data_IF_448403430200
#
_entry.id   IF_448403430200
#
_cell.length_a   1.000
_cell.length_b   1.000
_cell.length_c   1.000
_cell.angle_alpha   90.00
_cell.angle_beta   90.00
_cell.angle_gamma   90.00
#
_symmetry.space_group_name_H-M   'P 1'
#
loop_
_entity.id
_entity.type
_entity.pdbx_description
1 polymer ?
#
# COMPACT_ATOMS: atom_id res chain seq x y z
N UNK A 1 10.78 11.54 4.84
CA UNK A 1 9.93 11.02 3.67
C UNK A 1 9.94 9.68 4.16
N UNK A 2 8.62 9.03 3.90
CA UNK A 2 8.09 7.27 4.02
C UNK A 2 8.72 6.74 3.15
N UNK A 3 8.82 5.55 3.63
CA UNK A 3 9.77 4.40 2.93
C UNK A 3 8.66 3.49 2.09
N UNK A 4 8.76 4.33 1.11
CA UNK A 4 7.55 3.24 0.26
C UNK A 4 8.01 2.09 -0.55
N UNK A 5 9.19 1.76 -1.20
CA UNK A 5 8.95 0.71 -1.93
C UNK A 5 10.37 -0.11 -0.66
N UNK A 6 10.07 -1.54 -0.74
CA UNK A 6 11.45 -2.01 0.07
C UNK A 6 12.44 -1.90 -0.52
N UNK A 7 13.69 -2.14 0.41
CA UNK A 7 15.06 -1.79 -0.65
C UNK A 7 15.25 -3.70 -1.69
N UNK A 8 16.22 -2.91 -2.73
CA UNK A 8 16.54 -4.43 -3.58
C UNK A 8 16.81 -5.34 -2.40
N UNK A 9 16.67 -6.84 -3.24
CA UNK A 9 16.72 -8.36 -2.38
C UNK A 9 15.44 -8.55 -1.20
N UNK A 10 14.57 -7.62 -1.55
CA UNK A 10 12.80 -8.08 -0.80
C UNK A 10 12.23 -8.54 -1.66
N UNK A 11 11.38 -10.03 -1.37
CA UNK A 11 10.41 -10.30 -2.24
C UNK A 11 9.38 -11.14 -1.78
N UNK A 12 7.75 -9.98 -1.77
CA UNK A 12 6.56 -10.37 -1.43
C UNK A 12 6.21 -12.27 -1.95
N UNK A 13 6.36 -12.89 -0.88
CA UNK A 13 6.09 -14.22 -0.99
C UNK A 13 4.44 -14.29 -1.64
N UNK A 14 3.76 -13.34 -1.32
CA UNK A 14 2.03 -13.52 -1.95
C UNK A 14 2.09 -13.86 -3.45
N UNK A 15 0.65 -14.21 -3.25
CA UNK A 15 0.37 -14.88 -4.59
C UNK A 15 0.47 -13.87 -6.09
N UNK A 16 1.05 -14.15 -7.17
CA UNK A 16 0.93 -13.36 -8.05
C UNK A 16 -0.31 -13.50 -8.87
N UNK A 17 -0.43 -12.06 -9.53
CA UNK A 17 -2.09 -11.99 -10.16
C UNK A 17 -1.62 -12.47 -11.67
N UNK A 18 -0.73 -11.65 -12.17
CA UNK A 18 -0.35 -11.43 -13.22
C UNK A 18 1.17 -10.83 -13.72
N UNK A 19 1.87 -11.36 -14.64
CA UNK A 19 3.22 -10.62 -14.47
C UNK A 19 3.52 -10.02 -16.25
N UNK A 20 4.14 -8.69 -16.27
CA UNK A 20 4.28 -7.69 -17.32
C UNK A 20 5.45 -7.79 -17.76
N UNK A 21 6.35 -8.06 -18.72
CA UNK A 21 7.37 -8.67 -19.05
C UNK A 21 8.20 -6.66 -19.83
N UNK A 22 9.33 -6.46 -19.64
CA UNK A 22 10.18 -5.40 -20.35
C UNK A 22 9.27 -4.40 -19.58
N UNK A 23 9.46 -4.15 -18.30
CA UNK A 23 8.55 -3.13 -17.38
C UNK A 23 10.16 -1.59 -17.04
N UNK A 24 10.17 -0.95 -17.17
CA UNK A 24 11.46 -0.13 -17.17
C UNK A 24 12.22 -0.28 -15.79
N UNK A 25 10.84 0.34 -14.47
CA UNK A 25 11.51 -0.14 -13.28
C UNK A 25 10.66 0.08 -12.38
N UNK A 26 10.56 0.04 -11.15
CA UNK A 26 10.03 -0.04 -9.90
C UNK A 26 8.72 0.40 -10.12
N UNK A 27 9.17 2.01 -10.63
CA UNK A 27 7.64 3.13 -10.90
C UNK A 27 7.06 2.54 -11.70
N UNK A 28 7.35 2.11 -12.59
CA UNK A 28 6.49 1.75 -13.88
C UNK A 28 5.46 0.62 -13.41
N UNK A 29 6.12 -0.51 -12.82
CA UNK A 29 5.81 -1.53 -12.29
C UNK A 29 4.81 -1.21 -11.36
N UNK A 30 4.96 0.26 -10.28
CA UNK A 30 3.61 0.46 -9.17
C UNK A 30 2.69 1.09 -10.37
N UNK A 31 2.37 1.87 -10.98
CA UNK A 31 1.61 2.45 -12.01
C UNK A 31 0.72 1.30 -12.91
N UNK A 32 1.85 0.16 -12.86
CA UNK A 32 0.70 -1.33 -13.89
C UNK A 32 0.00 -1.37 -12.99
N UNK A 33 0.58 -1.58 -11.51
CA UNK A 33 -0.49 -2.83 -10.48
C UNK A 33 -1.62 -1.39 -9.73
N UNK A 34 -1.30 0.18 -9.89
CA UNK A 34 -2.09 1.24 -9.74
C UNK A 34 -3.33 1.09 -10.96
N UNK A 35 -3.72 0.96 -11.66
CA UNK A 35 -4.04 0.13 -13.15
C UNK A 35 -5.32 -0.97 -12.93
N UNK A 36 -4.69 -2.11 -12.26
CA UNK A 36 -4.93 -3.09 -11.84
C UNK A 36 -5.37 -3.23 -10.40
N UNK A 37 -7.13 -3.73 -10.59
CA UNK A 37 -7.93 -3.62 -9.49
C UNK A 37 -7.77 -4.21 -7.92
N UNK A 38 -7.70 -5.39 -8.97
CA UNK A 38 -7.12 -6.94 -7.65
C UNK A 38 -5.83 -6.61 -7.13
N UNK A 39 -4.57 -5.28 -8.21
CA UNK A 39 -3.32 -5.89 -7.48
C UNK A 39 -3.74 -4.60 -6.25
N UNK A 40 -2.24 -5.45 -4.85
CA UNK A 40 -2.39 -4.39 -3.90
C UNK A 40 -0.60 -4.19 -3.61
N UNK A 41 -0.05 -4.70 -4.38
CA UNK A 41 1.79 -4.64 -4.24
C UNK A 41 2.16 -5.34 -5.22
N UNK A 42 3.53 -5.11 -5.73
CA UNK A 42 4.28 -5.60 -6.61
C UNK A 42 5.60 -6.26 -6.16
N UNK A 43 6.47 -6.94 -6.93
CA UNK A 43 7.90 -7.04 -7.07
C UNK A 43 7.99 -7.15 -8.27
N UNK A 44 9.22 -6.35 -8.26
CA UNK A 44 9.99 -5.71 -9.54
C UNK A 44 11.71 -6.67 -9.50
N UNK A 45 11.70 -7.22 -10.63
CA UNK A 45 12.93 -7.83 -10.88
C UNK A 45 13.80 -6.95 -11.36
N UNK A 46 14.97 -6.81 -11.20
CA UNK A 46 15.58 -5.01 -11.42
C UNK A 46 17.03 -6.28 -12.73
N UNK A 47 16.90 -7.47 -12.99
CA UNK A 47 17.75 -8.04 -13.92
C UNK A 47 16.83 -8.86 -15.29
N UNK A 48 15.63 -8.78 -14.38
CA UNK A 48 14.59 -9.38 -15.89
C UNK A 48 13.73 -8.43 -16.38
N UNK A 49 13.72 -7.32 -15.60
CA UNK A 49 12.29 -6.85 -16.03
C UNK A 49 11.18 -6.83 -15.65
N UNK A 50 11.12 -7.94 -15.11
CA UNK A 50 10.12 -8.38 -15.12
C UNK A 50 9.13 -7.98 -14.14
N UNK A 51 7.87 -7.26 -13.33
CA UNK A 51 7.06 -7.07 -13.01
C UNK A 51 5.77 -7.72 -12.35
N UNK A 52 5.88 -8.35 -11.21
CA UNK A 52 4.93 -9.41 -10.70
C UNK A 52 3.60 -8.51 -10.11
N UNK A 53 2.83 -8.25 -10.47
CA UNK A 53 1.46 -7.41 -9.94
C UNK A 53 1.04 -8.87 -9.13
N UNK A 54 0.80 -8.11 -7.71
CA UNK A 54 0.26 -9.00 -5.95
C UNK A 54 -0.76 -8.70 -6.00
N UNK A 55 -1.56 -10.00 -5.25
CA UNK A 55 -2.55 -9.08 -4.82
C UNK A 55 -2.80 -10.15 -2.71
N UNK A 56 -3.95 -9.72 -2.04
CA UNK A 56 -3.22 -9.71 -0.73
C UNK A 56 -2.57 -9.04 0.18
N UNK A 57 -2.13 -9.70 1.18
CA UNK A 57 -0.80 -9.05 2.31
C UNK A 57 0.51 -9.13 1.64
N UNK A 58 0.87 -7.72 1.39
CA UNK A 58 1.91 -7.40 0.29
C UNK A 58 3.54 -7.41 1.46
N UNK A 59 2.86 -7.69 3.06
CA UNK A 59 4.28 -7.37 4.01
C UNK A 59 4.80 -8.63 4.37
N UNK A 60 4.18 -9.59 3.66
CA UNK A 60 5.32 -10.69 4.49
C UNK A 60 6.44 -11.28 3.28
N UNK A 61 7.46 -10.29 3.50
CA UNK A 61 8.52 -10.79 2.49
C UNK A 61 9.44 -11.14 2.97
N UNK A 62 10.45 -11.50 1.85
CA UNK A 62 11.75 -12.51 2.16
C UNK A 62 12.85 -12.17 1.60
N UNK A 63 14.28 -12.30 2.22
CA UNK A 63 15.09 -11.95 1.18
C UNK A 63 15.47 -12.71 -0.22
N UNK A 64 15.30 -12.11 -1.53
CA UNK A 64 15.49 -12.43 -2.51
C UNK A 64 16.34 -11.74 -3.57
N UNK A 65 17.73 -12.01 -4.30
CA UNK A 65 18.34 -10.76 -4.83
C UNK A 65 17.74 -10.24 -6.37
N UNK A 66 18.47 -9.49 -6.27
CA UNK A 66 17.24 -8.40 -7.25
C UNK A 66 15.61 -7.81 -7.09
N UNK A 67 15.34 -8.22 -6.65
CA UNK A 67 13.77 -8.02 -6.75
C UNK A 67 13.60 -6.91 -5.62
N UNK A 68 12.87 -5.53 -6.22
CA UNK A 68 12.38 -4.56 -4.92
C UNK A 68 10.84 -4.91 -4.98
N UNK A 69 10.33 -4.97 -3.39
CA UNK A 69 8.68 -5.23 -3.46
C UNK A 69 8.10 -3.60 -2.67
N UNK A 70 7.03 -3.13 -3.57
CA UNK A 70 6.16 -1.96 -3.41
C UNK A 70 4.92 -2.18 -3.73
N UNK A 71 4.02 -1.08 -2.57
CA UNK A 71 2.80 -1.20 -2.95
C UNK A 71 2.07 -0.24 -3.74
N UNK A 72 0.38 -0.85 -3.95
CA UNK A 72 -0.15 -0.33 -5.17
C UNK A 72 0.06 1.42 -5.24
N UNK A 73 0.26 1.98 -4.07
CA UNK A 73 0.66 3.46 -4.14
C UNK A 73 1.36 3.83 -2.71
N UNK A 74 2.45 5.09 -3.41
CA UNK A 74 2.97 5.67 -1.88
C UNK A 74 2.17 6.75 -1.97
N UNK A 75 0.72 6.90 -2.33
CA UNK A 75 0.20 7.98 -1.40
C UNK A 75 -0.09 7.74 0.30
N UNK A 76 0.40 8.59 0.76
CA UNK A 76 0.68 8.69 2.42
C UNK A 76 -0.78 9.86 2.66
N UNK A 77 -1.83 9.77 1.72
CA UNK A 77 -2.46 11.51 2.05
C UNK A 77 -4.05 11.33 2.84
N UNK A 78 -4.57 10.38 2.88
CA UNK A 78 -4.89 9.64 4.13
C UNK A 78 -4.02 9.42 5.45
N UNK A 79 -3.02 9.59 6.01
CA UNK A 79 -2.28 9.21 7.03
C UNK A 79 -1.92 10.06 7.70
N UNK A 80 -2.23 10.01 9.24
CA UNK A 80 -2.18 11.49 9.49
C UNK A 80 -0.79 10.99 10.80
N UNK A 81 -0.13 11.68 10.67
CA UNK A 81 1.18 11.65 11.98
C UNK A 81 1.36 12.09 13.25
N UNK A 82 1.90 11.75 14.17
CA UNK A 82 1.59 12.40 15.54
C UNK A 82 0.61 12.24 16.44
N UNK A 83 -0.54 10.76 16.18
CA UNK A 83 -1.55 10.56 16.45
C UNK A 83 -1.45 8.66 16.33
N UNK A 84 -2.46 8.08 17.36
CA UNK A 84 -2.09 6.53 17.94
C UNK A 84 -3.64 6.02 18.43
N UNK A 85 -4.34 5.64 17.85
CA UNK A 85 -5.43 4.55 18.33
C UNK A 85 -5.31 3.80 19.45
N UNK A 86 -6.22 4.54 20.98
CA UNK A 86 -6.53 3.84 22.07
C UNK A 86 -7.18 2.22 21.73
N UNK A 87 -8.20 2.12 20.95
CA UNK A 87 -8.80 1.05 20.42
C UNK A 87 -8.33 0.06 20.81
N UNK A 88 -8.97 -0.95 20.80
CA UNK A 88 -8.31 -2.65 21.35
C UNK A 88 -7.73 -3.12 19.96
N UNK A 89 -7.19 -3.96 20.16
CA UNK A 89 -5.97 -4.78 18.95
C UNK A 89 -7.05 -5.53 17.89
N UNK A 90 -6.96 -5.67 16.79
CA UNK A 90 -7.43 -6.89 16.38
C UNK A 90 -6.45 -8.18 16.54
N UNK A 91 -5.21 -7.72 16.08
CA UNK A 91 -4.14 -8.74 15.92
C UNK A 91 -2.86 -8.71 16.85
N UNK A 92 -2.24 -9.56 17.49
CA UNK A 92 -1.08 -9.12 17.84
C UNK A 92 -0.21 -8.29 16.95
N UNK A 93 0.24 -6.74 17.61
CA UNK A 93 0.88 -6.49 16.93
C UNK A 93 2.58 -6.91 16.55
N UNK A 94 3.05 -6.54 15.13
CA UNK A 94 4.07 -7.23 14.54
C UNK A 94 4.51 -6.11 14.20
N UNK A 95 6.16 -6.14 13.57
CA UNK A 95 6.98 -4.91 13.10
C UNK A 95 6.90 -5.44 11.47
N UNK A 96 7.02 -4.06 11.08
CA UNK A 96 6.39 -4.00 9.67
C UNK A 96 7.35 -2.97 8.89
N UNK A 97 7.88 -3.22 7.50
CA UNK A 97 8.96 -1.84 6.98
C UNK A 97 8.52 -0.80 7.01
N UNK A 98 7.28 -0.25 6.59
CA UNK A 98 6.82 1.01 6.45
C UNK A 98 4.88 0.91 6.89
N UNK A 99 4.59 2.42 7.46
CA UNK A 99 3.32 2.52 7.06
C UNK A 99 2.25 1.58 6.15
N UNK A 100 2.87 1.51 4.70
CA UNK A 100 2.48 0.69 3.32
C UNK A 100 2.17 -0.62 4.02
N UNK A 101 3.33 -1.42 4.30
CA UNK A 101 3.37 -2.77 5.07
C UNK A 101 2.06 -2.68 5.97
N UNK A 102 1.62 -2.23 6.76
CA UNK A 102 0.89 -2.05 8.04
C UNK A 102 -0.48 -1.73 7.28
N UNK A 103 -0.82 -0.69 6.20
CA UNK A 103 -1.89 -0.89 5.77
C UNK A 103 -2.38 -2.24 5.00
N UNK A 104 -1.34 -2.68 4.12
CA UNK A 104 -1.16 -3.96 3.60
C UNK A 104 -2.10 -4.99 4.09
N UNK A 105 -1.20 -5.31 4.98
CA UNK A 105 -1.51 -6.17 6.42
C UNK A 105 -3.21 -5.90 7.09
N UNK A 106 -3.27 -4.31 7.18
CA UNK A 106 -4.86 -4.30 7.28
C UNK A 106 -5.70 -4.58 6.75
N UNK A 107 -5.28 -4.25 5.40
CA UNK A 107 -6.51 -5.01 3.94
C UNK A 107 -6.57 -6.36 4.08
N UNK A 108 -5.80 -6.78 4.25
CA UNK A 108 -6.28 -8.48 4.11
C UNK A 108 -6.68 -9.08 5.12
N UNK A 109 -6.53 -8.44 6.46
CA UNK A 109 -7.08 -8.90 7.82
C UNK A 109 -8.59 -8.95 7.80
N UNK A 110 -9.45 -9.82 8.53
CA UNK A 110 -10.50 -9.65 8.41
C UNK A 110 -10.97 -8.60 9.36
N UNK A 111 -11.92 -7.91 9.50
CA UNK A 111 -12.48 -7.40 10.86
C UNK A 111 -11.24 -5.76 11.36
N UNK A 112 -10.13 -5.62 10.32
CA UNK A 112 -9.18 -4.79 10.37
C UNK A 112 -9.94 -3.33 9.59
N UNK A 113 -9.91 -2.33 10.06
CA UNK A 113 -10.37 -1.34 9.76
C UNK A 113 -9.16 0.60 9.17
N UNK A 114 -8.63 -0.07 10.17
CA UNK A 114 -7.21 1.00 10.57
C UNK A 114 -6.57 0.63 11.64
N UNK A 115 -5.28 1.66 10.82
CA UNK A 115 -4.19 1.13 11.82
C UNK A 115 -3.18 1.98 12.24
N UNK A 116 -2.45 1.79 13.01
CA UNK A 116 -1.56 2.57 13.94
C UNK A 116 0.11 1.83 13.86
N UNK A 117 0.79 2.61 12.93
CA UNK A 117 2.12 2.54 12.84
C UNK A 117 3.13 3.22 13.78
N UNK A 118 3.83 2.58 14.84
CA UNK A 118 4.69 3.50 15.46
C UNK A 118 6.10 3.72 14.51
N UNK A 119 6.56 4.66 13.88
CA UNK A 119 8.04 4.84 13.37
C UNK A 119 9.24 4.66 13.65
N UNK A 120 8.61 4.92 15.40
CA UNK A 120 10.57 4.46 16.14
C UNK A 120 10.81 3.17 16.26
N UNK A 121 9.82 1.95 16.79
CA UNK A 121 9.78 0.89 16.36
C UNK A 121 9.74 -0.05 15.37
N UNK A 122 8.82 0.83 14.21
CA UNK A 122 8.25 0.13 13.01
C UNK A 122 7.15 -1.00 13.65
N UNK A 123 6.66 -0.74 14.36
CA UNK A 123 5.55 -1.78 15.01
C UNK A 123 4.25 -0.95 14.53
N UNK A 124 3.49 -2.50 13.81
CA UNK A 124 2.05 -2.18 13.41
C UNK A 124 1.18 -2.59 14.30
N UNK A 125 0.05 -1.30 14.53
CA UNK A 125 -1.28 -2.26 14.78
C UNK A 125 -2.66 -1.87 14.69
N UNK A 126 -3.05 -3.22 14.70
CA UNK A 126 -3.92 -3.28 13.74
C UNK A 126 -5.54 -3.07 14.40
N UNK A 127 -6.50 -1.95 13.97
CA UNK A 127 -7.37 -1.46 14.97
C UNK A 127 -9.03 -2.11 13.95
N UNK A 128 -9.93 -2.40 14.84
CA UNK A 128 -11.18 -2.31 14.15
C UNK A 128 -12.14 -1.04 13.98
N UNK A 129 -13.55 -1.48 13.84
CA UNK A 129 -14.24 -0.18 13.43
C UNK A 129 -14.58 0.81 14.45
N UNK A 130 -14.21 0.27 15.54
CA UNK A 130 -14.02 1.19 17.29
C UNK A 130 -13.01 2.17 17.18
N UNK A 131 -11.72 2.13 16.20
CA UNK A 131 -10.58 2.66 16.17
C UNK A 131 -11.24 4.32 15.91
N UNK A 132 -12.08 4.62 15.34
CA UNK A 132 -12.26 6.48 15.01
C UNK A 132 -12.88 7.00 16.26
N UNK A 133 -12.30 8.18 16.87
CA UNK A 133 -12.23 8.80 18.18
C UNK A 133 -11.73 8.58 19.26
N UNK A 134 -10.75 7.75 19.26
CA UNK A 134 -9.80 6.33 20.09
C UNK A 134 -8.63 7.22 19.71
N UNK A 135 -8.14 7.96 18.61
CA UNK A 135 -7.04 8.90 18.55
C UNK A 135 -6.05 9.65 19.64
N UNK A 136 -5.03 9.39 19.91
CA UNK A 136 -3.98 10.26 21.38
C UNK A 136 -3.18 10.76 20.46
N UNK A 137 -2.38 11.85 21.10
CA UNK A 137 -1.37 12.40 20.93
C UNK A 137 -0.25 11.21 21.13
N UNK A 138 0.40 10.81 20.44
CA UNK A 138 1.37 9.89 20.04
C UNK A 138 2.28 10.66 18.88
N UNK A 139 3.38 11.11 19.20
CA UNK A 139 4.67 12.04 18.14
C UNK A 139 4.73 10.87 17.36
N UNK A 140 5.47 9.83 17.67
CA UNK A 140 6.08 8.72 17.03
C UNK A 140 4.95 7.48 16.07
N UNK A 141 3.80 7.72 16.56
CA UNK A 141 2.51 7.23 16.03
C UNK A 141 2.36 8.01 14.62
N UNK A 142 1.63 6.82 13.39
CA UNK A 142 1.03 7.53 12.54
C UNK A 142 -0.12 6.56 11.91
N UNK A 143 -1.57 6.83 11.67
CA UNK A 143 -2.37 6.16 11.88
C UNK A 143 -3.00 6.36 10.50
N UNK A 144 -3.79 5.52 9.79
CA UNK A 144 -4.13 5.12 8.51
C UNK A 144 -5.32 4.26 7.99
N UNK A 145 -5.93 4.09 7.83
CA UNK A 145 -7.46 3.17 7.14
C UNK A 145 -6.92 2.47 6.40
N UNK A 146 -7.52 1.15 6.15
CA UNK A 146 -7.11 0.03 5.52
C UNK A 146 -7.61 0.21 4.31
N UNK A 147 -8.08 1.22 3.61
CA UNK A 147 -8.08 1.14 1.95
C UNK A 147 -7.11 2.15 1.39
N UNK A 148 -6.51 1.72 0.52
CA UNK A 148 -5.51 2.83 -0.39
C UNK A 148 -5.29 4.22 -0.15
N UNK A 149 -4.66 5.08 -0.25
CA UNK A 149 -4.85 6.41 -0.16
C UNK A 149 -4.91 6.63 -1.49
N UNK A 150 -6.31 7.38 -1.81
CA UNK A 150 -6.06 7.79 -3.56
C UNK A 150 -4.67 8.99 -3.65
N UNK A 151 -4.52 8.43 -4.77
CA UNK A 151 -3.55 9.75 -5.44
C UNK A 151 -4.61 10.61 -5.76
N UNK A 152 -4.46 11.90 -6.03
CA UNK A 152 -5.24 13.07 -6.36
C UNK A 152 -5.67 12.64 -7.77
N UNK A 153 -7.22 12.42 -7.75
CA UNK A 153 -7.55 12.10 -9.18
C UNK A 153 -9.06 12.74 -9.04
N UNK A 154 -9.05 13.64 -8.43
CA UNK A 154 -10.24 14.47 -8.89
C UNK A 154 -9.92 15.27 -10.44
N UNK A 155 -10.45 14.41 -11.52
CA UNK A 155 -10.84 14.88 -12.39
C UNK A 155 -11.62 13.15 -13.17
N UNK A 156 -12.96 13.74 -12.26
CA UNK A 156 -14.11 12.99 -13.02
C UNK A 156 -15.09 15.19 -14.08
N UNK A 157 -13.86 15.18 -15.12
CA UNK A 157 -15.07 15.64 -16.23
C UNK A 157 -15.44 14.86 -17.33
N UNK A 158 -16.62 14.42 -17.36
CA UNK A 158 -17.07 13.28 -18.03
C UNK A 158 -17.53 14.71 -19.01
N UNK A 159 -16.98 14.84 -20.07
CA UNK A 159 -16.91 16.21 -21.29
C UNK A 159 -17.47 14.95 -22.59
N UNK A 160 -19.01 15.01 -23.10
CA UNK A 160 -19.79 14.01 -23.90
C UNK A 160 -19.17 14.02 -25.69
N UNK A 161 -19.51 13.22 -25.90
CA UNK A 161 -19.40 13.19 -27.44
C UNK A 161 -20.58 13.75 -27.95
N UNK A 162 -20.10 14.86 -29.02
CA UNK A 162 -20.83 15.27 -30.06
C UNK A 162 -20.45 15.30 -31.45
N UNK A 163 -21.10 14.39 -32.00
CA UNK A 163 -20.92 14.29 -33.70
C UNK A 163 -21.63 14.82 -34.21
N UNK A 164 -21.83 15.94 -34.79
CA UNK A 164 -22.31 16.63 -36.08
C UNK A 164 -22.11 17.76 -36.61
N UNK A 165 -22.25 17.52 -37.82
CA UNK A 165 -22.35 17.18 -39.07
C UNK A 165 -22.13 18.41 -39.96
N UNK A 166 -21.81 17.48 -41.62
CA UNK A 166 -21.13 18.33 -42.41
C UNK A 166 -22.88 19.03 -43.44
N UNK A 167 -22.38 20.18 -43.78
CA UNK A 167 -22.92 20.78 -43.98
C UNK A 167 -22.41 21.91 -44.95
#
# INVERSE_FOLDING_TARGET
>A
ELKCFHPINWKSIARTLKTESGVKDAAACQRLCAKEDQCTHFNYHTDSHNCELKIKNGSDVVEAANVITGPKTCSSSCFTLGVGHTAKEMARSERKYSPFDCQSWCRDTNGCFYFTFNLDSSTCFLKGADAPGTEREYPGDMVGPKEFCSGGGEDVETEEESESGTG
#
